data_IF_349984989827
#
_entry.id   IF_349984989827
#
_cell.length_a   1.000
_cell.length_b   1.000
_cell.length_c   1.000
_cell.angle_alpha   90.00
_cell.angle_beta   90.00
_cell.angle_gamma   90.00
#
_symmetry.space_group_name_H-M   'P 1'
#
loop_
_entity.id
_entity.type
_entity.pdbx_description
1 polymer ?
#
# COMPACT_ATOMS: atom_id res chain seq x y z
N UNK A 1 6.63 25.15 -6.03
CA UNK A 1 8.00 24.58 -7.05
C UNK A 1 8.89 24.12 -6.01
N UNK A 2 9.53 23.48 -6.40
CA UNK A 2 10.58 22.59 -5.17
C UNK A 2 11.73 23.47 -4.99
N UNK A 3 12.68 23.90 -6.17
CA UNK A 3 13.73 25.12 -5.51
C UNK A 3 12.72 26.34 -4.58
N UNK A 4 12.00 26.78 -4.99
CA UNK A 4 11.79 28.22 -4.25
C UNK A 4 10.71 28.52 -3.23
N UNK A 5 9.71 26.96 -3.27
CA UNK A 5 8.92 26.52 -2.40
C UNK A 5 8.16 27.61 -2.51
N UNK A 6 7.50 28.02 -4.01
CA UNK A 6 6.24 28.72 -4.24
C UNK A 6 5.27 27.68 -4.82
N UNK A 7 3.77 27.96 -4.44
CA UNK A 7 2.58 27.37 -4.89
C UNK A 7 2.84 27.62 -6.08
N UNK A 8 2.58 26.72 -7.25
CA UNK A 8 2.52 26.76 -8.53
C UNK A 8 0.77 26.99 -8.90
N UNK A 9 0.23 26.06 -8.11
CA UNK A 9 -1.18 26.15 -8.43
C UNK A 9 -2.08 25.24 -7.35
N UNK A 10 -3.35 25.99 -7.00
CA UNK A 10 -4.01 24.84 -6.03
C UNK A 10 -5.69 24.27 -6.70
N UNK A 11 -5.77 23.20 -5.71
CA UNK A 11 -6.97 22.13 -6.46
C UNK A 11 -8.18 22.53 -5.11
N UNK A 12 -9.18 22.85 -5.34
CA UNK A 12 -9.84 22.70 -3.69
C UNK A 12 -11.04 21.59 -4.02
N UNK A 13 -11.06 20.74 -3.12
CA UNK A 13 -12.08 19.98 -2.99
C UNK A 13 -13.36 20.41 -1.86
N UNK A 14 -14.59 19.67 -2.07
CA UNK A 14 -15.59 20.16 -1.30
C UNK A 14 -15.40 19.85 0.06
N UNK A 15 -14.88 18.31 0.10
CA UNK A 15 -14.68 17.80 1.57
C UNK A 15 -12.81 17.21 2.04
N UNK A 16 -12.71 17.56 2.78
CA UNK A 16 -10.64 17.05 3.66
C UNK A 16 -10.83 16.05 2.62
N UNK A 17 -8.82 16.01 2.17
CA UNK A 17 -8.23 14.99 2.00
C UNK A 17 -7.71 14.51 2.92
N UNK A 18 -7.54 13.05 3.35
CA UNK A 18 -6.87 12.74 3.67
C UNK A 18 -6.01 11.42 2.99
N UNK A 19 -6.44 11.50 2.09
CA UNK A 19 -5.64 10.10 1.16
C UNK A 19 -4.35 11.14 0.85
N UNK A 20 -3.25 9.63 0.41
CA UNK A 20 -1.98 10.46 -0.21
C UNK A 20 -2.00 10.23 -2.19
N UNK A 21 -1.58 11.24 -2.64
CA UNK A 21 -1.71 11.73 -3.93
C UNK A 21 -0.42 10.41 -4.80
N UNK A 22 -1.15 9.94 -5.81
CA UNK A 22 -0.03 9.39 -6.73
C UNK A 22 -0.36 10.55 -8.08
N UNK A 23 1.48 10.71 -8.34
CA UNK A 23 2.03 11.26 -9.66
C UNK A 23 2.65 10.42 -10.48
N UNK A 24 1.44 10.17 -11.84
CA UNK A 24 2.48 9.77 -12.93
C UNK A 24 2.18 10.39 -14.23
N UNK A 25 3.15 10.20 -15.04
CA UNK A 25 2.87 10.87 -16.72
C UNK A 25 2.04 12.32 -16.51
N UNK A 26 2.38 13.13 -15.85
CA UNK A 26 2.14 14.16 -15.98
C UNK A 26 0.56 14.41 -15.60
N UNK A 27 0.20 13.95 -14.60
CA UNK A 27 -1.35 13.93 -13.81
C UNK A 27 -0.98 13.12 -12.46
N UNK A 28 -2.09 13.79 -11.43
CA UNK A 28 -1.94 13.46 -10.09
C UNK A 28 -3.48 13.18 -9.88
N UNK A 29 -3.46 12.28 -9.13
CA UNK A 29 -4.69 11.30 -8.98
C UNK A 29 -4.61 11.08 -7.47
N UNK A 30 -6.22 11.47 -6.74
CA UNK A 30 -6.56 11.33 -5.21
C UNK A 30 -7.76 11.82 -5.08
N UNK A 31 -7.73 10.63 -4.10
CA UNK A 31 -9.05 10.68 -3.50
C UNK A 31 -9.43 11.57 -2.18
N UNK A 32 -11.13 11.81 -2.03
CA UNK A 32 -11.25 12.72 -0.69
C UNK A 32 -12.19 12.02 -0.15
N UNK A 33 -12.48 12.34 0.83
CA UNK A 33 -13.65 11.61 2.06
C UNK A 33 -15.08 11.80 2.02
N UNK A 34 -15.71 12.22 0.68
CA UNK A 34 -16.60 12.32 -0.05
C UNK A 34 -16.91 11.12 -0.98
N UNK A 35 -15.93 9.72 -1.13
CA UNK A 35 -16.06 9.60 -2.19
C UNK A 35 -15.80 9.52 -3.97
N UNK A 36 -15.23 11.00 -3.55
CA UNK A 36 -15.14 11.47 -5.09
C UNK A 36 -13.30 11.72 -4.97
N UNK A 37 -12.87 10.93 -6.02
CA UNK A 37 -11.51 10.52 -6.65
C UNK A 37 -11.22 11.29 -8.51
N UNK A 38 -10.40 12.44 -7.66
CA UNK A 38 -9.93 13.45 -8.85
C UNK A 38 -8.57 12.91 -9.73
N UNK A 39 -8.86 13.37 -10.79
CA UNK A 39 -7.51 13.68 -11.77
C UNK A 39 -7.24 14.51 -12.10
N UNK A 40 -6.13 15.70 -11.78
CA UNK A 40 -5.73 16.96 -12.32
C UNK A 40 -4.42 16.84 -12.98
N UNK A 41 -4.41 17.77 -13.84
CA UNK A 41 -2.62 17.91 -14.72
C UNK A 41 -1.36 18.42 -13.72
N UNK A 42 -0.99 17.63 -13.49
CA UNK A 42 0.64 18.70 -13.06
C UNK A 42 0.95 19.64 -13.14
N UNK A 43 0.63 19.97 -14.79
CA UNK A 43 1.31 21.59 -14.87
C UNK A 43 0.54 22.64 -14.16
N UNK A 44 -0.88 22.42 -13.93
CA UNK A 44 -1.48 23.60 -13.84
C UNK A 44 -2.59 23.46 -12.77
N UNK A 45 -2.95 22.39 -12.37
CA UNK A 45 -4.37 21.85 -11.32
C UNK A 45 -5.51 21.95 -12.59
N UNK A 46 -5.53 22.07 -13.58
CA UNK A 46 -6.46 21.59 -14.32
C UNK A 46 -7.23 20.30 -14.40
N UNK A 47 -8.85 20.74 -13.78
CA UNK A 47 -9.04 19.16 -13.58
C UNK A 47 -9.45 18.40 -15.23
N UNK A 48 -9.26 17.17 -15.21
CA UNK A 48 -9.16 15.67 -16.12
C UNK A 48 -10.47 15.98 -16.36
N UNK A 49 -11.22 14.88 -15.24
CA UNK A 49 -12.28 14.19 -14.33
C UNK A 49 -12.45 13.96 -12.93
N UNK A 50 -13.43 13.60 -12.72
CA UNK A 50 -13.93 13.38 -11.48
C UNK A 50 -14.73 12.19 -11.47
N UNK A 51 -14.04 10.86 -11.05
CA UNK A 51 -15.34 9.67 -10.65
C UNK A 51 -16.12 9.76 -9.30
N UNK A 52 -17.01 9.77 -9.31
CA UNK A 52 -18.40 10.21 -8.22
C UNK A 52 -18.64 8.37 -7.75
N UNK A 53 -19.43 8.81 -6.67
CA UNK A 53 -20.48 7.90 -6.12
C UNK A 53 -19.41 6.14 -5.76
N UNK A 54 -18.34 6.57 -5.35
CA UNK A 54 -17.22 5.66 -4.54
C UNK A 54 -17.99 5.34 -3.34
N UNK A 55 -18.26 4.43 -2.48
CA UNK A 55 -19.05 4.31 -1.73
C UNK A 55 -17.81 3.93 -0.56
N UNK A 56 -18.14 5.00 0.92
CA UNK A 56 -17.20 5.29 1.79
C UNK A 56 -16.08 6.36 1.18
N UNK A 57 -15.46 6.97 2.30
CA UNK A 57 -14.27 7.74 2.02
C UNK A 57 -12.98 6.81 1.57
N UNK A 58 -12.23 7.89 1.16
CA UNK A 58 -11.50 7.39 0.56
C UNK A 58 -9.71 7.99 1.60
N UNK A 59 -8.94 6.96 2.03
CA UNK A 59 -8.35 7.27 2.88
C UNK A 59 -6.73 6.64 2.37
N UNK A 60 -6.81 5.65 1.45
CA UNK A 60 -5.91 4.89 0.89
C UNK A 60 -5.19 5.54 -0.23
N UNK A 61 -3.49 5.55 -0.47
CA UNK A 61 -3.14 5.88 -1.60
C UNK A 61 -3.50 4.96 -3.17
N UNK A 62 -3.68 5.76 -3.90
CA UNK A 62 -4.02 4.49 -5.01
C UNK A 62 -2.72 3.97 -5.79
N UNK A 63 -3.45 2.88 -6.64
CA UNK A 63 -2.26 2.18 -7.56
C UNK A 63 -2.82 2.74 -9.35
N UNK A 64 -1.56 2.50 -9.66
CA UNK A 64 -1.98 3.14 -11.29
C UNK A 64 -1.06 2.14 -12.38
N UNK A 65 -1.52 2.03 -13.53
CA UNK A 65 -1.35 1.21 -14.22
C UNK A 65 -1.17 2.10 -15.59
N UNK A 66 -0.95 1.21 -16.44
CA UNK A 66 -1.49 2.90 -18.17
C UNK A 66 -2.51 2.76 -18.60
N UNK A 67 -3.39 1.58 -18.10
CA UNK A 67 -5.01 2.33 -18.28
C UNK A 67 -5.89 2.47 -17.21
N UNK A 68 -4.92 2.47 -16.17
CA UNK A 68 -6.27 2.47 -14.75
C UNK A 68 -5.69 2.91 -13.68
N UNK A 69 -7.04 3.05 -12.64
CA UNK A 69 -6.33 3.57 -11.44
C UNK A 69 -6.93 2.70 -10.16
N UNK A 70 -6.76 1.92 -9.55
CA UNK A 70 -7.05 1.09 -8.41
C UNK A 70 -7.06 1.56 -7.14
N UNK A 71 -8.52 1.92 -6.49
CA UNK A 71 -8.30 2.58 -5.31
C UNK A 71 -9.55 1.67 -4.47
N UNK A 72 -8.95 1.63 -3.01
CA UNK A 72 -9.89 0.98 -2.01
C UNK A 72 -10.50 1.84 -0.90
N UNK A 73 -11.76 1.85 -0.69
CA UNK A 73 -12.50 2.64 0.41
C UNK A 73 -12.68 1.85 1.50
N UNK A 74 -13.45 2.77 2.31
CA UNK A 74 -13.95 2.74 3.62
C UNK A 74 -15.65 2.16 3.85
N UNK A 75 -15.78 1.97 2.81
CA UNK A 75 -17.01 1.65 1.75
C UNK A 75 -17.39 0.01 2.30
N UNK A 76 -16.39 -0.68 2.20
CA UNK A 76 -15.40 -2.46 1.87
C UNK A 76 -15.86 -2.68 0.47
N UNK A 77 -15.19 -1.59 -0.41
CA UNK A 77 -15.23 -1.72 -2.23
C UNK A 77 -13.79 -1.51 -2.51
N UNK A 78 -13.45 -1.79 -3.16
CA UNK A 78 -12.21 -1.83 -4.01
C UNK A 78 -12.87 -1.55 -5.56
N UNK A 79 -11.98 -0.90 -6.31
CA UNK A 79 -12.78 -0.34 -7.46
C UNK A 79 -11.08 -0.01 -8.62
N UNK A 80 -11.78 -0.38 -9.92
CA UNK A 80 -10.68 0.08 -10.99
C UNK A 80 -11.53 1.23 -11.61
N UNK A 81 -10.76 1.91 -12.26
CA UNK A 81 -11.43 3.09 -12.51
C UNK A 81 -10.50 3.38 -13.64
N UNK A 82 -11.57 3.50 -15.03
CA UNK A 82 -10.46 4.03 -16.67
C UNK A 82 -9.96 5.00 -16.02
N UNK A 83 -8.48 5.22 -16.53
CA UNK A 83 -7.50 6.09 -16.17
C UNK A 83 -7.94 7.48 -16.98
N UNK A 84 -8.77 6.97 -18.11
CA UNK A 84 -8.60 8.11 -19.46
C UNK A 84 -9.99 9.06 -19.20
N UNK A 85 -11.23 8.62 -18.94
CA UNK A 85 -12.37 8.63 -18.64
C UNK A 85 -12.75 8.70 -17.37
N UNK A 86 -12.24 8.57 -16.40
CA UNK A 86 -12.36 8.46 -14.58
C UNK A 86 -13.97 7.42 -14.67
N UNK A 87 -14.63 6.90 -15.26
CA UNK A 87 -15.10 5.64 -15.30
C UNK A 87 -15.07 4.27 -14.51
N UNK A 88 -15.95 3.82 -14.03
CA UNK A 88 -15.59 2.41 -12.91
C UNK A 88 -15.56 1.76 -14.28
N UNK A 89 -15.02 0.72 -14.19
CA UNK A 89 -14.48 -0.49 -15.29
C UNK A 89 -15.01 -1.83 -14.26
N UNK A 90 -15.05 -2.05 -12.59
CA UNK A 90 -15.25 -3.17 -12.09
C UNK A 90 -14.85 -2.85 -10.78
N UNK A 91 -15.62 -3.21 -10.06
CA UNK A 91 -15.72 -2.86 -8.68
C UNK A 91 -15.55 -4.19 -7.66
N UNK A 92 -15.45 -4.45 -6.44
CA UNK A 92 -15.28 -5.76 -5.48
C UNK A 92 -15.69 -5.55 -3.85
N UNK A 93 -16.89 -5.87 -3.82
CA UNK A 93 -17.73 -5.48 -2.59
C UNK A 93 -16.71 -7.25 -1.61
N UNK A 94 -16.10 -6.71 -0.45
CA UNK A 94 -15.82 -7.58 0.86
C UNK A 94 -17.45 -7.96 1.01
N UNK A 95 -18.09 -7.84 1.36
CA UNK A 95 -19.23 -8.31 2.11
C UNK A 95 -19.47 -8.70 3.45
N UNK A 96 -18.39 -7.82 3.90
CA UNK A 96 -17.97 -7.88 5.70
C UNK A 96 -18.10 -6.60 6.24
N UNK A 97 -18.67 -5.28 5.58
CA UNK A 97 -18.93 -4.38 6.07
C UNK A 97 -17.35 -3.65 6.44
N UNK A 98 -18.19 -1.80 6.52
CA UNK A 98 -16.84 -0.99 6.99
C UNK A 98 -15.49 -1.46 7.07
N UNK A 99 -15.55 -2.33 8.81
CA UNK A 99 -14.50 -2.39 9.38
C UNK A 99 -13.61 -3.43 8.60
N UNK A 100 -13.97 -4.06 7.60
CA UNK A 100 -13.76 -5.26 6.74
C UNK A 100 -12.90 -4.69 5.29
N UNK A 101 -12.91 -3.16 5.34
CA UNK A 101 -12.44 -2.63 3.75
C UNK A 101 -11.00 -2.53 3.50
N UNK A 102 -10.83 -2.48 2.20
CA UNK A 102 -9.25 -2.03 1.62
C UNK A 102 -9.04 -0.58 1.56
N UNK A 103 -9.89 0.10 2.98
CA UNK A 103 -9.60 1.66 2.93
C UNK A 103 -8.37 2.22 3.32
N UNK A 104 -7.84 1.31 3.77
CA UNK A 104 -6.21 1.53 4.95
C UNK A 104 -5.14 1.03 4.05
N UNK A 105 -5.15 0.30 3.34
CA UNK A 105 -4.24 -0.60 2.34
C UNK A 105 -3.95 0.00 0.88
N UNK A 106 -2.88 0.56 0.72
CA UNK A 106 -2.18 0.72 -0.42
C UNK A 106 -2.35 -0.67 -1.55
N UNK A 107 -2.84 -0.34 -2.59
CA UNK A 107 -2.78 -1.37 -3.44
C UNK A 107 -1.42 -1.16 -4.70
N UNK A 108 -1.38 -2.37 -4.91
CA UNK A 108 -0.23 -2.11 -5.59
C UNK A 108 -0.21 -3.26 -6.89
N UNK A 109 0.13 -2.93 -8.14
CA UNK A 109 0.37 -3.44 -9.59
C UNK A 109 1.41 -3.93 -9.65
N UNK A 110 1.56 -5.57 -9.75
CA UNK A 110 3.22 -6.37 -10.37
C UNK A 110 2.74 -7.10 -10.95
N UNK A 111 4.40 -7.16 -11.64
CA UNK A 111 4.03 -8.38 -12.84
C UNK A 111 3.86 -9.18 -12.30
N UNK A 112 3.37 -10.58 -13.01
CA UNK A 112 4.08 -12.21 -12.85
C UNK A 112 4.34 -12.49 -14.02
N UNK A 113 4.62 -13.59 -14.21
CA UNK A 113 5.03 -14.64 -15.06
C UNK A 113 4.37 -16.02 -15.29
N UNK A 114 3.69 -16.34 -15.90
CA UNK A 114 3.42 -17.75 -16.33
C UNK A 114 2.98 -18.08 -17.55
N UNK A 115 3.46 -19.67 -17.68
CA UNK A 115 4.29 -20.27 -19.06
C UNK A 115 4.75 -19.01 -20.04
N UNK A 116 5.73 -18.72 -19.19
CA UNK A 116 6.69 -17.78 -20.07
C UNK A 116 5.85 -16.18 -20.91
N UNK A 117 5.00 -16.22 -20.23
CA UNK A 117 4.57 -14.82 -20.45
C UNK A 117 4.28 -13.87 -19.51
N UNK A 118 4.76 -12.69 -18.85
CA UNK A 118 4.60 -11.74 -18.17
C UNK A 118 3.37 -10.90 -18.24
N UNK A 119 2.76 -11.15 -17.56
CA UNK A 119 1.56 -10.60 -17.12
C UNK A 119 1.55 -9.48 -16.08
N UNK A 120 0.09 -8.70 -15.37
CA UNK A 120 0.08 -7.73 -14.53
C UNK A 120 -1.34 -8.17 -13.65
N UNK A 121 -1.39 -8.65 -12.18
CA UNK A 121 -1.54 -8.58 -11.15
C UNK A 121 -2.26 -7.50 -10.57
N UNK A 122 -3.17 -7.18 -9.96
CA UNK A 122 -3.52 -5.77 -8.70
C UNK A 122 -3.74 -6.45 -7.45
N UNK A 123 -2.45 -6.01 -6.43
CA UNK A 123 -2.65 -6.95 -5.03
C UNK A 123 -2.94 -6.42 -3.85
N UNK A 124 -4.36 -6.55 -3.35
CA UNK A 124 -4.89 -5.18 -2.40
C UNK A 124 -4.40 -6.46 -0.96
N UNK A 125 -4.27 -5.67 0.43
CA UNK A 125 -5.15 -6.69 1.70
C UNK A 125 -6.04 -5.59 1.75
N UNK A 126 -7.16 -6.16 2.45
CA UNK A 126 -8.62 -5.98 2.97
C UNK A 126 -8.42 -6.31 4.91
N UNK A 127 -8.99 -5.45 5.76
CA UNK A 127 -9.20 -5.42 7.04
C UNK A 127 -9.77 -6.84 7.67
N UNK A 128 -10.52 -7.56 6.05
CA UNK A 128 -10.69 -8.92 6.50
C UNK A 128 -10.20 -9.68 6.65
N UNK A 129 -8.48 -9.10 6.77
CA UNK A 129 -7.56 -10.76 6.77
C UNK A 129 -6.80 -11.30 5.78
N UNK A 130 -7.89 -10.64 4.14
CA UNK A 130 -7.62 -11.36 3.05
C UNK A 130 -6.22 -10.37 2.15
N UNK A 131 -5.77 -10.97 1.74
CA UNK A 131 -4.53 -10.52 0.90
C UNK A 131 -5.45 -10.82 -0.70
N UNK A 132 -5.75 -10.12 -1.29
CA UNK A 132 -6.49 -10.21 -2.83
C UNK A 132 -5.53 -10.23 -3.79
N UNK A 133 -5.51 -10.99 -5.35
CA UNK A 133 -4.67 -10.71 -6.18
C UNK A 133 -6.11 -10.52 -7.69
N UNK A 134 -6.19 -9.42 -8.08
CA UNK A 134 -6.86 -10.08 -9.49
C UNK A 134 -6.38 -9.25 -10.43
N UNK A 135 -7.36 -10.16 -11.87
CA UNK A 135 -7.16 -9.34 -12.75
C UNK A 135 -6.93 -8.13 -13.04
N UNK A 136 -6.32 -7.50 -13.50
CA UNK A 136 -6.32 -5.49 -13.76
C UNK A 136 -7.79 -5.39 -14.67
N UNK A 137 -7.88 -6.14 -15.39
CA UNK A 137 -9.03 -5.74 -16.82
C UNK A 137 -10.21 -5.94 -16.18
N UNK A 138 -10.75 -7.14 -15.71
CA UNK A 138 -11.96 -7.84 -15.26
C UNK A 138 -12.33 -7.25 -13.74
N UNK A 139 -11.30 -7.20 -12.97
CA UNK A 139 -11.57 -7.62 -11.34
C UNK A 139 -11.60 -9.46 -10.66
N UNK A 140 -11.37 -10.44 -12.02
CA UNK A 140 -11.52 -11.67 -11.63
C UNK A 140 -10.34 -11.74 -10.50
N UNK A 141 -10.46 -12.64 -9.46
CA UNK A 141 -9.53 -12.48 -8.53
C UNK A 141 -9.16 -13.94 -8.94
N UNK A 142 -7.90 -13.52 -8.79
CA UNK A 142 -6.27 -14.98 -9.28
C UNK A 142 -6.54 -15.64 -8.25
N UNK A 143 -6.48 -14.99 -7.02
CA UNK A 143 -6.06 -15.74 -5.64
C UNK A 143 -6.20 -15.00 -4.58
N UNK A 144 -6.67 -15.85 -3.47
CA UNK A 144 -6.87 -15.05 -1.89
C UNK A 144 -6.28 -15.81 -1.07
N UNK A 145 -5.74 -15.38 0.03
CA UNK A 145 -5.34 -15.81 1.01
C UNK A 145 -5.48 -14.96 2.24
N UNK A 146 -5.57 -15.74 3.45
CA UNK A 146 -6.06 -15.74 4.45
C UNK A 146 -5.18 -15.96 5.93
N UNK A 147 -3.91 -16.65 5.25
CA UNK A 147 -3.20 -17.50 6.08
C UNK A 147 -2.37 -16.36 7.00
N UNK A 148 -2.12 -15.30 6.45
CA UNK A 148 -0.84 -14.25 6.90
C UNK A 148 -2.15 -13.71 8.44
N UNK A 149 -2.81 -13.44 7.76
CA UNK A 149 -3.64 -12.95 8.72
C UNK A 149 -3.44 -11.67 8.67
N UNK A 150 -3.40 -10.97 7.87
CA UNK A 150 -2.53 -9.35 7.43
C UNK A 150 -4.17 -8.66 7.43
N UNK A 151 -3.64 -7.24 8.01
CA UNK A 151 -5.05 -6.12 8.20
C UNK A 151 -4.60 -4.91 7.46
N UNK A 152 -3.26 -4.28 7.60
CA UNK A 152 -3.11 -3.22 7.13
C UNK A 152 -1.73 -3.02 6.37
N UNK A 153 -0.48 -3.56 6.22
CA UNK A 153 0.35 -3.66 6.16
C UNK A 153 0.96 -4.65 5.20
N UNK A 154 1.51 -4.03 4.20
CA UNK A 154 2.38 -4.90 2.91
C UNK A 154 3.46 -4.80 2.97
N UNK A 155 4.61 -5.58 2.37
CA UNK A 155 5.75 -4.93 1.61
C UNK A 155 5.90 -6.06 0.56
N UNK A 156 6.87 -5.53 0.01
CA UNK A 156 7.17 -6.09 -1.19
C UNK A 156 9.07 -5.92 -1.88
N UNK A 157 9.48 -7.37 -1.92
CA UNK A 157 10.82 -7.51 -2.57
C UNK A 157 11.20 -6.35 -3.54
N UNK A 158 12.09 -5.94 -3.94
CA UNK A 158 12.77 -4.86 -4.92
C UNK A 158 12.50 -5.74 -5.85
N UNK A 159 12.31 -6.97 -6.80
CA UNK A 159 11.75 -7.01 -7.94
C UNK A 159 10.58 -8.11 -7.93
N UNK A 160 10.04 -7.43 -6.39
CA UNK A 160 8.26 -7.82 -7.19
C UNK A 160 7.74 -9.11 -6.75
N UNK A 161 8.55 -10.44 -6.22
CA UNK A 161 8.29 -11.43 -6.35
C UNK A 161 8.22 -12.13 -5.00
N UNK A 162 8.30 -11.39 -4.07
CA UNK A 162 7.53 -11.53 -2.66
C UNK A 162 7.05 -11.10 -1.92
N UNK A 163 5.89 -11.19 -1.50
CA UNK A 163 5.24 -10.37 -0.72
C UNK A 163 5.51 -10.92 0.72
N UNK A 164 5.34 -9.30 1.66
CA UNK A 164 5.45 -10.02 2.77
C UNK A 164 4.02 -9.12 3.96
N UNK A 165 3.65 -9.51 4.87
CA UNK A 165 2.46 -9.23 5.53
C UNK A 165 2.67 -8.94 6.77
N UNK A 166 2.61 -8.09 7.55
CA UNK A 166 2.39 -8.16 8.90
C UNK A 166 1.13 -8.75 9.29
N UNK A 167 1.23 -9.94 10.33
CA UNK A 167 0.01 -10.36 10.90
C UNK A 167 -0.20 -9.88 12.06
N UNK A 168 -1.76 -9.70 12.47
CA UNK A 168 -2.24 -9.58 13.94
C UNK A 168 -2.19 -10.50 14.79
N UNK A 169 -1.26 -11.80 14.54
CA UNK A 169 -1.27 -12.74 15.04
C UNK A 169 0.44 -12.77 15.92
N UNK A 170 0.86 -11.30 15.64
CA UNK A 170 2.69 -11.32 15.94
C UNK A 170 3.43 -11.71 15.37
N UNK A 171 2.90 -12.06 14.04
CA UNK A 171 4.01 -12.75 12.80
C UNK A 171 4.00 -11.80 12.00
N UNK A 172 4.99 -11.86 10.90
CA UNK A 172 5.25 -12.15 9.51
C UNK A 172 5.52 -13.40 8.70
N UNK A 173 4.54 -12.64 7.28
CA UNK A 173 4.13 -14.16 6.61
C UNK A 173 5.42 -13.52 5.23
N UNK A 174 6.22 -14.63 4.45
CA UNK A 174 6.22 -14.10 3.46
C UNK A 174 6.23 -15.35 2.23
N UNK A 175 5.53 -14.87 1.13
CA UNK A 175 4.91 -15.18 0.00
C UNK A 175 5.74 -15.03 -1.21
N UNK A 176 5.79 -16.20 -2.15
CA UNK A 176 5.99 -15.94 -3.45
C UNK A 176 5.01 -16.01 -4.26
N UNK A 177 4.72 -15.02 -5.15
CA UNK A 177 3.03 -14.30 -6.06
C UNK A 177 4.39 -14.40 -7.45
N UNK A 178 5.24 -14.42 -7.79
CA UNK A 178 5.55 -14.30 -9.10
C UNK A 178 5.16 -15.19 -10.19
N UNK A 179 4.80 -16.36 -9.72
CA UNK A 179 3.60 -16.75 -11.20
C UNK A 179 2.28 -16.60 -11.12
N UNK A 180 1.46 -15.28 -10.20
CA UNK A 180 -0.03 -15.40 -10.63
C UNK A 180 -0.53 -16.15 -9.45
N UNK A 181 0.16 -16.39 -8.70
CA UNK A 181 -0.35 -17.59 -7.00
C UNK A 181 0.03 -17.38 -6.06
N UNK A 182 -0.56 -17.72 -4.78
CA UNK A 182 0.43 -17.42 -3.77
C UNK A 182 1.02 -18.61 -3.31
N UNK A 183 2.27 -18.63 -2.25
CA UNK A 183 2.91 -19.83 -1.86
C UNK A 183 3.10 -18.99 -1.29
N UNK A 184 3.07 -19.61 0.10
CA UNK A 184 3.53 -19.37 1.62
C UNK A 184 4.97 -19.72 1.39
N UNK A 185 6.22 -19.12 1.59
CA UNK A 185 7.60 -19.52 1.71
C UNK A 185 7.90 -19.48 3.32
N UNK A 186 7.86 -18.86 4.38
CA UNK A 186 7.99 -18.73 5.58
C UNK A 186 7.31 -17.68 6.15
N UNK A 187 6.67 -18.24 7.34
CA UNK A 187 5.97 -17.77 9.10
C UNK A 187 6.70 -17.53 9.88
N UNK A 188 6.87 -15.95 10.45
CA UNK A 188 7.99 -16.10 11.66
C UNK A 188 7.56 -15.17 13.03
N UNK A 189 7.46 -15.87 13.97
CA UNK A 189 7.02 -15.19 14.92
C UNK A 189 7.60 -13.73 15.44
N UNK A 190 7.06 -12.51 15.98
CA UNK A 190 7.41 -11.11 16.08
C UNK A 190 7.49 -10.85 17.22
N UNK A 191 8.47 -10.27 18.19
CA UNK A 191 8.21 -9.89 19.16
C UNK A 191 7.09 -8.51 19.35
N UNK A 192 6.47 -8.40 19.17
CA UNK A 192 5.42 -7.12 18.75
C UNK A 192 3.81 -7.89 19.17
N UNK A 193 2.92 -6.29 19.48
CA UNK A 193 1.58 -6.70 20.06
C UNK A 193 1.00 -6.22 18.90
N UNK A 194 -0.07 -7.03 18.08
CA UNK A 194 -0.79 -6.29 17.18
C UNK A 194 -1.21 -4.57 16.71
N UNK A 195 -0.84 -4.26 16.02
CA UNK A 195 -1.36 -2.60 15.85
C UNK A 195 -1.84 -2.21 14.39
N UNK A 196 -2.87 -1.89 14.08
CA UNK A 196 -3.82 -1.12 13.66
C UNK A 196 -3.56 0.12 12.71
N UNK A 197 -2.55 0.61 12.79
CA UNK A 197 -2.12 1.62 12.09
C UNK A 197 -1.17 1.16 10.60
N UNK A 198 -1.93 1.50 9.49
CA UNK A 198 -1.48 1.20 8.22
C UNK A 198 -0.64 1.62 7.94
N UNK A 199 0.71 1.27 7.53
CA UNK A 199 1.99 1.56 7.25
C UNK A 199 2.66 0.76 6.52
N UNK A 200 3.31 0.78 5.33
CA UNK A 200 3.78 -0.47 4.21
C UNK A 200 4.81 0.04 4.84
N UNK A 201 5.69 -1.62 4.71
CA UNK A 201 6.53 -2.31 5.18
C UNK A 201 7.90 -1.82 3.78
N UNK A 202 8.95 -1.19 4.18
CA UNK A 202 10.10 -1.11 3.20
C UNK A 202 10.66 -2.43 3.12
N UNK A 203 11.79 -2.39 1.83
CA UNK A 203 12.59 -4.00 1.95
C UNK A 203 13.86 -3.48 1.35
N UNK A 204 14.71 -4.93 1.56
CA UNK A 204 16.10 -4.27 0.64
C UNK A 204 16.18 -6.12 0.17
N UNK A 205 16.96 -6.44 -0.42
CA UNK A 205 17.24 -7.99 -0.47
C UNK A 205 17.32 -8.80 0.52
N UNK A 206 18.05 -8.25 1.24
CA UNK A 206 18.55 -8.99 2.45
C UNK A 206 17.65 -8.51 3.90
N UNK A 207 16.74 -7.42 3.83
CA UNK A 207 15.69 -7.23 5.30
C UNK A 207 14.07 -6.66 4.81
N UNK A 208 13.63 -7.40 5.84
CA UNK A 208 12.06 -6.20 5.73
C UNK A 208 11.65 -5.89 6.83
N UNK A 209 12.04 -4.31 6.85
CA UNK A 209 11.41 -3.46 7.71
C UNK A 209 10.12 -2.86 8.34
N UNK A 210 10.23 -3.97 9.38
CA UNK A 210 8.32 -3.89 10.32
C UNK A 210 8.35 -2.60 11.15
N UNK A 211 7.52 -2.46 11.03
CA UNK A 211 7.17 -0.90 11.66
C UNK A 211 6.45 -1.86 13.00
N UNK A 212 5.66 -0.62 14.12
CA UNK A 212 5.29 -0.90 15.38
C UNK A 212 4.87 0.23 15.92
N UNK A 213 3.85 -0.12 16.25
CA UNK A 213 2.71 1.06 17.03
C UNK A 213 3.58 1.69 18.43
N UNK A 214 4.36 0.87 19.15
CA UNK A 214 5.28 0.96 20.29
C UNK A 214 6.52 1.85 19.66
N UNK A 215 7.05 2.36 18.25
CA UNK A 215 7.87 3.06 17.71
C UNK A 215 9.30 2.36 17.61
N UNK A 216 9.04 0.81 17.96
CA UNK A 216 10.17 0.05 17.39
C UNK A 216 10.33 -0.52 16.01
N UNK A 217 11.26 -0.38 15.15
CA UNK A 217 11.32 -0.54 14.28
C UNK A 217 12.01 -2.15 14.39
N UNK A 218 12.15 -3.11 14.18
CA UNK A 218 12.73 -4.73 13.70
C UNK A 218 12.97 -4.35 12.08
N UNK A 219 14.38 -4.97 12.00
CA UNK A 219 14.66 -5.21 10.76
C UNK A 219 14.62 -7.06 10.52
N UNK A 220 13.74 -7.34 9.60
CA UNK A 220 13.71 -9.27 9.54
C UNK A 220 14.29 -9.22 8.39
N UNK A 221 15.23 -10.84 8.57
CA UNK A 221 16.16 -11.11 7.23
C UNK A 221 14.92 -11.99 6.64
N UNK A 222 15.25 -11.74 5.07
CA UNK A 222 14.07 -11.78 4.13
C UNK A 222 13.88 -13.90 3.97
N UNK A 223 15.13 -14.52 4.43
CA UNK A 223 15.14 -15.87 4.18
C UNK A 223 14.16 -16.40 5.71
N UNK A 224 13.53 -15.50 6.06
CA UNK A 224 12.74 -16.18 7.05
C UNK A 224 13.68 -16.53 8.67
N UNK A 225 15.27 -16.28 8.90
CA UNK A 225 15.83 -16.97 9.91
C UNK A 225 15.61 -15.87 10.83
N UNK A 226 14.52 -15.13 11.05
CA UNK A 226 14.73 -13.89 11.94
C UNK A 226 15.03 -12.64 11.77
N UNK A 227 15.09 -11.91 13.29
CA UNK A 227 15.40 -10.67 13.36
C UNK A 227 17.05 -10.46 13.12
N UNK A 228 17.39 -9.53 12.57
CA UNK A 228 18.49 -9.32 12.29
C UNK A 228 18.88 -8.30 13.67
N UNK A 229 18.00 -7.24 13.36
CA UNK A 229 18.08 -6.12 14.83
C UNK A 229 16.47 -5.23 15.26
N UNK A 230 16.86 -4.65 16.32
CA UNK A 230 15.40 -4.11 16.42
C UNK A 230 15.93 -2.76 17.07
N UNK A 231 15.66 -2.08 16.94
CA UNK A 231 15.71 -0.11 17.14
C UNK A 231 14.41 0.41 17.87
N UNK A 232 14.49 1.17 18.69
CA UNK A 232 13.14 1.80 19.30
C UNK A 232 13.94 3.44 18.95
N UNK A 233 13.31 3.80 17.87
CA UNK A 233 12.76 5.05 17.63
C UNK A 233 12.10 6.26 18.84
N UNK A 234 11.10 5.50 19.10
CA UNK A 234 10.34 6.68 20.18
C UNK A 234 8.88 5.49 20.62
N UNK A 235 8.38 6.31 21.81
CA UNK A 235 7.27 6.01 22.49
C UNK A 235 6.14 5.92 21.84
N UNK A 236 5.78 7.00 20.64
CA UNK A 236 4.75 6.74 19.62
C UNK A 236 5.16 5.34 18.32
N UNK A 237 3.88 5.27 17.53
CA UNK A 237 3.60 4.20 16.82
C UNK A 237 4.64 5.16 15.37
N UNK A 238 5.18 4.30 14.79
CA UNK A 238 6.04 4.59 13.64
C UNK A 238 4.81 4.43 12.47
N UNK A 239 4.82 5.32 11.91
CA UNK A 239 3.41 5.81 10.71
C UNK A 239 3.94 5.85 9.41
N UNK A 240 5.12 6.03 9.19
CA UNK A 240 5.90 6.18 7.86
C UNK A 240 7.10 5.44 7.86
N UNK A 241 7.97 4.73 6.36
CA UNK A 241 9.24 4.28 6.80
C UNK A 241 9.27 4.88 5.07
N UNK A 242 10.93 4.88 4.96
CA UNK A 242 11.55 4.72 3.87
C UNK A 242 12.45 4.52 3.43
N UNK A 243 12.63 3.97 2.85
CA UNK A 243 14.26 3.88 2.41
C UNK A 243 14.95 4.13 1.57
N UNK A 244 16.00 4.98 1.87
CA UNK A 244 16.52 6.13 1.32
C UNK A 244 18.18 5.67 0.43
N UNK A 245 17.81 4.41 0.48
CA UNK A 245 19.14 3.67 -0.29
C UNK A 245 20.43 3.63 0.14
N UNK A 246 21.80 3.44 0.02
CA UNK A 246 22.85 3.53 0.54
C UNK A 246 22.88 2.85 2.31
N UNK A 247 22.36 2.22 2.62
CA UNK A 247 22.22 1.95 4.12
C UNK A 247 21.39 2.70 4.92
N UNK A 248 20.30 3.17 4.54
CA UNK A 248 20.14 4.42 5.47
C UNK A 248 18.16 4.17 5.15
N UNK A 249 17.75 4.35 6.50
CA UNK A 249 16.28 4.53 6.43
C UNK A 249 15.56 5.54 7.26
N UNK A 250 14.28 6.12 6.58
CA UNK A 250 13.79 7.32 7.27
C UNK A 250 12.88 6.56 8.10
N UNK A 251 12.32 7.26 9.20
CA UNK A 251 11.12 6.73 9.92
C UNK A 251 10.88 7.82 10.48
N UNK A 252 9.24 7.94 10.40
CA UNK A 252 8.52 8.95 11.19
C UNK A 252 7.86 8.39 12.32
N UNK A 253 7.13 9.04 13.38
CA UNK A 253 6.27 8.54 14.26
C UNK A 253 5.75 9.85 14.53
N UNK A 254 4.39 8.85 15.06
CA UNK A 254 3.12 9.84 15.80
C UNK A 254 3.27 10.96 16.29
N UNK A 255 4.57 11.40 17.24
CA UNK A 255 5.16 12.16 17.88
C UNK A 255 5.38 13.28 17.41
N UNK A 256 5.90 13.41 15.64
CA UNK A 256 6.58 14.10 15.54
C UNK A 256 7.84 13.79 15.00
N UNK A 257 8.77 12.77 15.68
CA UNK A 257 9.84 12.62 15.31
C UNK A 257 10.05 12.17 13.36
N UNK A 258 11.11 12.55 13.12
CA UNK A 258 12.04 12.05 12.17
C UNK A 258 13.35 11.26 12.43
N UNK A 259 13.78 10.34 11.86
CA UNK A 259 14.60 9.52 12.33
C UNK A 259 15.54 9.56 10.94
N UNK A 260 16.32 9.16 10.84
CA UNK A 260 17.16 8.48 9.79
C UNK A 260 18.61 7.82 10.51
N UNK A 261 18.12 6.27 10.24
CA UNK A 261 18.87 4.93 10.90
C UNK A 261 19.74 4.48 9.93
N UNK A 262 21.27 4.39 10.16
CA UNK A 262 22.25 3.72 8.93
C UNK A 262 21.76 2.57 9.69
N UNK A 263 21.73 1.47 8.72
CA UNK A 263 21.94 -0.25 8.57
C UNK A 263 22.95 -0.76 8.08
N UNK A 264 23.54 -1.66 8.20
CA UNK A 264 24.98 -2.67 7.41
C UNK A 264 24.05 -2.88 6.17
N UNK A 265 24.92 -2.84 5.19
CA UNK A 265 24.49 -3.64 3.76
C UNK A 265 24.77 -4.80 3.62
#
# INVERSE_FOLDING_TARGET
DRKQGTVRWKYNTDYPIVACPVVTEGTVYIGSSNGKFYSLKLTDGTLNWTCNGLQGYIESRPAVDKERVYIGTWGAMFYAIDRRSGEKIWEFDTKRGRYFSPGACWPVVLPYTRQGKTNEQVIVLSSDYFVRSFHPGTGEIFWASDEAKGRESLGFSPDGKTMYVKGIKNNITAADISHGTYTSLWNTSMPYESNFIPTRMETTEQLVFIPTEFGVLHAVRTDGSGIAWSHKISHSAITSLKNAGKGKIIVMTMDGTVTCLEYPL
#
